data_IF_149642391118
#
_entry.id   IF_149642391118
#
_cell.length_a   1.000
_cell.length_b   1.000
_cell.length_c   1.000
_cell.angle_alpha   90.00
_cell.angle_beta   90.00
_cell.angle_gamma   90.00
#
_symmetry.space_group_name_H-M   'P 1'
#
loop_
_entity.id
_entity.type
_entity.pdbx_description
1 polymer ?
#
# COMPACT_ATOMS: atom_id res chain seq x y z
N UNK A 1 13.86 20.34 3.79
CA UNK A 1 12.75 20.22 2.57
C UNK A 1 11.62 20.32 3.16
N UNK A 2 10.95 21.01 2.61
CA UNK A 2 9.46 21.82 3.03
C UNK A 2 8.51 20.87 2.80
N UNK A 3 7.60 20.58 3.61
CA UNK A 3 6.56 20.20 3.86
C UNK A 3 5.47 20.07 3.20
N UNK A 4 5.32 19.51 1.68
CA UNK A 4 4.20 20.10 0.98
C UNK A 4 3.27 19.09 1.39
N UNK A 5 1.88 20.05 1.66
CA UNK A 5 0.55 19.53 2.45
C UNK A 5 -0.46 20.25 1.19
N UNK A 6 -0.67 19.21 1.26
CA UNK A 6 -1.99 18.82 -0.05
C UNK A 6 -3.48 19.29 0.55
N UNK A 7 -3.95 19.62 0.10
CA UNK A 7 -5.81 19.01 1.16
C UNK A 7 -6.64 18.23 -0.33
N UNK A 8 -7.35 18.29 0.00
CA UNK A 8 -8.22 17.33 -0.63
C UNK A 8 -9.07 18.22 -1.53
N UNK A 9 -9.40 19.46 -1.26
CA UNK A 9 -10.36 20.11 -1.41
C UNK A 9 -9.97 20.84 -2.79
N UNK A 10 -8.69 20.81 -3.02
CA UNK A 10 -7.50 21.45 -4.30
C UNK A 10 -7.93 20.26 -5.16
N UNK A 11 -8.86 18.87 -5.05
CA UNK A 11 -8.91 17.85 -6.04
C UNK A 11 -10.21 17.99 -6.10
N UNK A 12 -10.90 18.43 -5.94
CA UNK A 12 -12.18 18.03 -5.79
C UNK A 12 -13.20 18.48 -7.17
N UNK A 13 -12.54 18.52 -8.32
CA UNK A 13 -12.76 18.78 -9.74
C UNK A 13 -12.32 17.57 -10.65
N UNK A 14 -11.20 16.65 -9.59
CA UNK A 14 -11.01 15.64 -10.40
C UNK A 14 -11.49 14.46 -9.65
N UNK A 15 -11.79 14.15 -8.30
CA UNK A 15 -11.49 13.00 -7.13
C UNK A 15 -12.87 12.20 -7.54
N UNK A 16 -13.77 12.86 -7.88
CA UNK A 16 -14.84 12.08 -8.25
C UNK A 16 -15.18 11.89 -10.03
N UNK A 17 -14.30 11.66 -10.69
CA UNK A 17 -14.38 11.37 -12.43
C UNK A 17 -13.81 10.04 -12.44
N UNK A 18 -14.84 9.37 -13.82
CA UNK A 18 -14.68 8.12 -13.72
C UNK A 18 -12.84 7.67 -14.36
N UNK A 19 -12.51 6.50 -13.75
CA UNK A 19 -10.97 6.13 -14.34
C UNK A 19 -11.22 6.47 -15.71
N UNK A 20 -9.78 7.50 -16.40
CA UNK A 20 -9.84 7.30 -17.61
C UNK A 20 -9.19 6.04 -18.68
N UNK A 21 -10.08 5.93 -19.81
CA UNK A 21 -9.78 4.80 -20.74
C UNK A 21 -8.78 5.49 -21.88
N UNK A 22 -7.62 4.67 -21.94
CA UNK A 22 -6.84 5.36 -23.06
C UNK A 22 -7.28 5.42 -24.52
N UNK A 23 -7.29 5.96 -25.09
CA UNK A 23 -7.58 6.36 -26.48
C UNK A 23 -6.84 5.41 -27.88
N UNK A 24 -5.72 5.32 -27.55
CA UNK A 24 -4.45 4.75 -28.64
C UNK A 24 -3.56 3.88 -28.46
N UNK A 25 -4.26 3.37 -27.10
CA UNK A 25 -3.10 2.53 -26.31
C UNK A 25 -3.77 1.11 -25.90
N UNK A 26 -4.17 0.36 -26.24
CA UNK A 26 -4.50 -1.00 -25.15
C UNK A 26 -4.46 -1.23 -24.26
N UNK A 27 -4.77 -1.71 -23.11
CA UNK A 27 -4.50 -1.59 -21.93
C UNK A 27 -3.61 -2.99 -22.05
N UNK A 28 -2.70 -3.10 -21.08
CA UNK A 28 -1.98 -4.57 -21.01
C UNK A 28 -2.38 -5.35 -20.42
N UNK A 29 -2.59 -6.46 -20.81
CA UNK A 29 -3.15 -7.91 -20.11
C UNK A 29 -3.08 -7.78 -18.83
N UNK A 30 -3.61 -8.58 -17.80
CA UNK A 30 -3.43 -8.91 -16.37
C UNK A 30 -2.42 -9.63 -15.67
N UNK A 31 -1.83 -10.86 -17.22
CA UNK A 31 -0.54 -11.61 -17.13
C UNK A 31 0.05 -10.80 -17.29
N UNK A 32 0.28 -10.40 -18.40
CA UNK A 32 1.67 -9.40 -18.35
C UNK A 32 1.98 -8.69 -17.98
N UNK A 33 0.95 -7.75 -16.52
CA UNK A 33 1.58 -7.26 -15.90
C UNK A 33 2.03 -8.01 -14.93
N UNK A 34 1.68 -9.17 -14.47
CA UNK A 34 1.48 -9.75 -13.35
C UNK A 34 3.16 -10.87 -13.68
N UNK A 35 3.95 -10.50 -15.22
CA UNK A 35 5.17 -11.06 -15.55
C UNK A 35 6.14 -10.34 -14.91
N UNK A 36 5.97 -8.66 -14.81
CA UNK A 36 6.74 -7.98 -14.12
C UNK A 36 7.23 -8.10 -12.92
N UNK A 37 6.25 -9.34 -12.22
CA UNK A 37 6.55 -9.59 -10.83
C UNK A 37 7.37 -10.72 -11.16
N UNK A 38 7.64 -11.46 -12.09
CA UNK A 38 8.52 -12.98 -11.86
C UNK A 38 9.53 -13.04 -11.39
N UNK A 39 10.57 -12.02 -11.94
CA UNK A 39 11.70 -11.93 -11.17
C UNK A 39 11.24 -12.48 -9.34
N UNK A 40 10.46 -12.09 -8.60
CA UNK A 40 10.04 -12.42 -7.18
C UNK A 40 9.60 -13.22 -7.32
N UNK A 41 9.10 -14.29 -8.14
CA UNK A 41 8.30 -15.95 -7.68
C UNK A 41 9.21 -16.31 -7.01
N UNK A 42 10.71 -16.40 -6.87
CA UNK A 42 11.56 -17.12 -5.93
C UNK A 42 10.76 -17.02 -4.57
N UNK A 43 10.40 -15.91 -3.65
CA UNK A 43 9.56 -15.34 -2.97
C UNK A 43 8.52 -16.43 -2.35
N UNK A 44 8.01 -17.07 -3.12
CA UNK A 44 6.88 -18.37 -3.18
C UNK A 44 7.55 -19.34 -2.23
N UNK A 45 7.53 -19.69 -1.11
CA UNK A 45 8.14 -20.39 -0.37
C UNK A 45 8.01 -19.84 0.86
N UNK A 46 8.64 -18.33 1.12
CA UNK A 46 8.43 -17.50 2.29
C UNK A 46 7.47 -17.05 2.74
N UNK A 47 6.08 -17.88 2.99
CA UNK A 47 5.16 -17.47 3.46
C UNK A 47 5.05 -17.31 4.99
N UNK A 48 5.27 -18.53 5.64
CA UNK A 48 5.95 -18.35 7.14
C UNK A 48 6.50 -17.27 7.66
N UNK A 49 7.98 -16.65 6.80
CA UNK A 49 8.69 -15.52 7.11
C UNK A 49 7.75 -14.29 7.26
N UNK A 50 6.69 -14.65 5.83
CA UNK A 50 6.01 -13.13 5.82
C UNK A 50 5.25 -13.30 6.77
N UNK A 51 3.98 -14.30 7.51
CA UNK A 51 3.55 -14.26 8.44
C UNK A 51 3.78 -13.88 9.29
N UNK A 52 5.06 -14.38 10.13
CA UNK A 52 5.69 -13.79 10.90
C UNK A 52 6.08 -12.91 11.27
N UNK A 53 6.47 -11.95 10.32
CA UNK A 53 7.03 -10.73 10.38
C UNK A 53 5.53 -9.35 10.25
N UNK A 54 4.46 -10.20 9.88
CA UNK A 54 3.01 -9.33 10.32
C UNK A 54 2.46 -9.96 11.68
N UNK A 55 2.81 -11.04 12.33
CA UNK A 55 2.81 -10.88 13.77
C UNK A 55 3.45 -10.24 14.56
N UNK A 56 4.91 -10.13 14.41
CA UNK A 56 5.55 -8.88 15.07
C UNK A 56 5.30 -7.89 14.98
N UNK A 57 4.91 -7.08 13.81
CA UNK A 57 4.41 -5.88 13.56
C UNK A 57 3.45 -5.47 14.22
N UNK A 58 2.37 -6.67 13.81
CA UNK A 58 1.47 -6.22 14.83
C UNK A 58 1.11 -5.86 16.41
N UNK A 59 2.50 -7.03 17.20
CA UNK A 59 2.86 -6.94 18.81
C UNK A 59 2.76 -5.96 19.02
N UNK A 60 4.40 -5.30 17.45
CA UNK A 60 4.95 -4.22 17.81
C UNK A 60 3.85 -2.92 18.17
N UNK A 61 3.12 -2.58 17.51
CA UNK A 61 1.77 -1.47 17.10
C UNK A 61 1.36 -1.87 18.33
N UNK A 62 0.76 -3.05 18.52
CA UNK A 62 -0.16 -3.11 19.94
C UNK A 62 0.67 -2.78 21.46
N UNK A 63 1.72 -3.17 21.28
CA UNK A 63 2.25 -2.66 22.55
C UNK A 63 2.90 -1.38 22.81
N UNK A 64 3.27 -0.15 21.06
CA UNK A 64 2.98 0.75 21.06
C UNK A 64 1.87 1.43 21.31
N UNK A 65 0.75 0.85 21.31
CA UNK A 65 -0.73 1.59 21.59
C UNK A 65 -0.94 1.59 22.92
N UNK A 66 -0.88 0.49 23.49
CA UNK A 66 -0.77 0.37 24.63
C UNK A 66 -0.13 1.27 25.81
N UNK A 67 1.75 1.48 25.32
CA UNK A 67 2.14 2.01 26.54
C UNK A 67 1.64 3.68 25.65
N UNK A 68 0.95 4.41 24.76
CA UNK A 68 0.59 5.50 24.79
C UNK A 68 -0.55 5.58 25.59
N UNK A 69 -1.22 4.90 25.60
CA UNK A 69 -2.58 4.91 26.46
C UNK A 69 -2.21 5.19 27.63
N UNK A 70 -1.71 4.85 28.35
CA UNK A 70 -1.19 5.03 29.76
C UNK A 70 -0.28 6.26 30.11
N UNK A 71 -0.33 6.70 29.23
CA UNK A 71 0.90 8.07 29.57
C UNK A 71 -0.37 9.38 29.50
N UNK A 72 -1.59 9.30 29.18
CA UNK A 72 -2.37 10.05 28.76
C UNK A 72 -3.66 9.85 30.49
N UNK A 73 -2.41 9.20 31.53
CA UNK A 73 -3.59 8.94 32.78
C UNK A 73 -2.65 9.92 33.97
#
# INVERSE_FOLDING_TARGET
MSKVERKIEQYSDIINLPRPEPRCHPRMPIEKRAAQFAPFAALTGYEDVVKETIRKHEDEIELRIFFNSDSDQ
#
